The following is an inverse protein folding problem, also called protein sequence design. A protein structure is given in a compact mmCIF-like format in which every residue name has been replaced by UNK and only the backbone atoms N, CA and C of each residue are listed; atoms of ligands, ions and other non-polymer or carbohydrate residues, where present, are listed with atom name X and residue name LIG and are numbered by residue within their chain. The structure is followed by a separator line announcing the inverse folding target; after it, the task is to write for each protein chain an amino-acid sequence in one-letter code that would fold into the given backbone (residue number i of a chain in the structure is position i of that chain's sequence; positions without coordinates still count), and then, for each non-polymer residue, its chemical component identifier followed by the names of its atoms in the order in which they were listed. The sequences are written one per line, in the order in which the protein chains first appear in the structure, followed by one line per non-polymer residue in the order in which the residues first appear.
data_IF_792972260071
#
_entry.id   IF_792972260071
#
_cell.length_a   1.000
_cell.length_b   1.000
_cell.length_c   1.000
_cell.angle_alpha   90.00
_cell.angle_beta   90.00
_cell.angle_gamma   90.00
#
_symmetry.space_group_name_H-M   'P 1'
#
loop_
_entity.id
_entity.type
_entity.pdbx_description
1 polymer ?
#
# COMPACT_ATOMS: atom_id res chain seq x y z
N UNK A 1 25.55 8.31 28.46
CA UNK A 1 24.61 7.53 27.80
C UNK A 1 23.82 6.74 28.66
N UNK A 2 23.00 7.04 29.14
CA UNK A 2 22.21 6.48 30.10
C UNK A 2 21.26 5.06 29.76
N UNK A 3 22.06 4.13 30.19
CA UNK A 3 21.10 3.19 30.05
C UNK A 3 19.72 3.18 30.84
N UNK A 4 18.16 3.44 30.26
CA UNK A 4 17.33 4.00 31.14
C UNK A 4 16.69 2.47 30.87
N UNK A 5 16.66 2.31 32.57
CA UNK A 5 16.24 0.46 32.93
C UNK A 5 14.97 0.44 32.11
N UNK A 6 15.15 -0.68 31.59
CA UNK A 6 14.02 -0.96 30.09
C UNK A 6 13.43 -2.64 30.92
N UNK A 7 14.01 -3.02 32.05
CA UNK A 7 13.51 -3.65 32.80
C UNK A 7 12.44 -4.04 33.32
N UNK A 8 11.21 -3.13 32.98
CA UNK A 8 9.80 -2.92 33.44
C UNK A 8 8.92 -3.38 32.41
N UNK A 9 9.32 -3.46 31.40
CA UNK A 9 9.00 -3.29 29.91
C UNK A 9 9.02 -4.82 29.43
N UNK A 10 10.66 -5.65 29.66
CA UNK A 10 10.43 -6.93 29.19
C UNK A 10 9.80 -7.65 30.36
N UNK A 11 9.87 -7.75 31.18
CA UNK A 11 8.79 -8.65 32.30
C UNK A 11 7.35 -8.23 31.54
N UNK A 12 7.16 -6.92 31.46
CA UNK A 12 5.22 -6.59 30.93
C UNK A 12 5.30 -7.84 29.21
N UNK A 13 6.25 -7.59 28.82
CA UNK A 13 6.39 -8.30 27.27
C UNK A 13 6.40 -9.81 27.75
N UNK A 14 7.09 -10.24 28.32
CA UNK A 14 7.07 -11.48 28.78
C UNK A 14 5.37 -12.05 29.83
N UNK A 15 5.25 -11.34 30.20
CA UNK A 15 3.78 -12.15 30.59
C UNK A 15 2.63 -12.09 29.36
N UNK A 16 2.68 -10.86 28.44
CA UNK A 16 1.70 -10.87 28.10
C UNK A 16 1.85 -11.65 26.51
N UNK A 17 3.29 -12.34 26.17
CA UNK A 17 3.83 -13.34 25.39
C UNK A 17 3.47 -15.06 26.18
N UNK A 18 3.50 -14.88 27.19
CA UNK A 18 3.02 -16.44 27.78
C UNK A 18 1.56 -16.45 27.95
N UNK A 19 0.59 -15.62 27.62
CA UNK A 19 -0.56 -15.64 27.28
C UNK A 19 -1.29 -15.38 25.82
N UNK A 20 -0.36 -15.23 24.92
CA UNK A 20 -0.19 -15.25 23.44
C UNK A 20 -0.49 -16.58 23.51
N UNK A 21 0.74 -17.08 23.48
CA UNK A 21 0.52 -18.59 23.26
C UNK A 21 -0.64 -19.46 23.72
N UNK A 22 -1.30 -19.03 24.80
CA UNK A 22 -2.77 -20.05 25.11
C UNK A 22 -3.56 -19.44 24.10
N UNK A 23 -3.82 -18.75 22.92
CA UNK A 23 -4.17 -17.90 22.03
C UNK A 23 -4.24 -18.76 20.48
N UNK A 24 -4.92 -18.89 19.93
CA UNK A 24 -4.59 -19.16 18.36
C UNK A 24 -4.32 -18.28 17.98
N UNK A 25 -2.62 -18.22 17.17
CA UNK A 25 -2.46 -17.24 15.99
C UNK A 25 -2.97 -17.80 14.43
N UNK A 26 -3.31 -16.54 14.24
CA UNK A 26 -3.64 -16.94 12.59
C UNK A 26 -2.42 -17.01 11.72
N UNK A 27 -2.72 -17.79 10.41
CA UNK A 27 -1.69 -18.33 9.31
C UNK A 27 -1.51 -16.94 8.44
N UNK A 28 -0.45 -16.23 8.63
CA UNK A 28 0.30 -15.24 7.50
C UNK A 28 1.58 -15.69 7.01
N UNK A 29 1.93 -14.84 6.21
CA UNK A 29 3.21 -15.22 5.38
C UNK A 29 4.62 -15.54 6.45
N UNK A 30 4.12 -14.92 6.94
CA UNK A 30 5.60 -15.16 8.45
C UNK A 30 4.58 -15.75 9.80
N UNK A 31 4.93 -16.57 10.57
CA UNK A 31 4.22 -17.72 10.60
C UNK A 31 3.75 -18.01 11.58
N UNK A 32 3.61 -17.13 12.75
CA UNK A 32 2.78 -17.30 13.44
C UNK A 32 2.47 -15.97 14.56
N UNK A 33 1.43 -15.23 13.89
CA UNK A 33 1.23 -14.20 14.51
C UNK A 33 -0.36 -14.09 14.87
N UNK A 34 -0.73 -13.09 16.17
CA UNK A 34 -1.68 -12.54 16.43
C UNK A 34 -2.35 -11.28 16.39
N UNK A 35 -3.58 -11.08 16.21
CA UNK A 35 -4.20 -10.06 15.93
C UNK A 35 -5.38 -9.96 17.40
N UNK A 36 -5.15 -8.46 17.90
CA UNK A 36 -5.52 -8.22 19.11
C UNK A 36 -4.42 -8.89 20.28
N UNK A 37 -5.74 -8.86 21.53
CA UNK A 37 -6.90 -7.89 21.57
C UNK A 37 -6.64 -6.43 21.79
N UNK A 38 -7.40 -5.48 21.19
CA UNK A 38 -7.15 -4.06 21.52
C UNK A 38 -6.99 -3.50 22.38
N UNK A 39 -6.36 -2.26 21.51
CA UNK A 39 -5.53 -1.27 22.84
C UNK A 39 -6.78 -0.19 23.08
N UNK A 40 -7.48 0.38 24.44
CA UNK A 40 -8.11 1.19 24.50
C UNK A 40 -7.84 2.34 24.81
N UNK A 41 -7.13 3.56 25.20
CA UNK A 41 -6.76 4.57 26.19
C UNK A 41 -8.31 5.07 26.58
N UNK A 42 -9.02 5.09 25.84
CA UNK A 42 -10.33 5.82 26.04
C UNK A 42 -11.36 5.32 25.23
N UNK A 43 -12.91 5.76 26.15
CA UNK A 43 -14.08 5.31 25.52
C UNK A 43 -13.78 5.47 23.91
N UNK A 44 -14.01 4.41 23.10
CA UNK A 44 -14.59 4.51 21.66
C UNK A 44 -12.86 4.72 21.04
N UNK A 45 -12.03 4.97 21.66
CA UNK A 45 -10.61 5.24 21.03
C UNK A 45 -9.96 3.20 20.95
N UNK A 46 -10.46 2.73 19.58
CA UNK A 46 -9.94 1.37 19.70
C UNK A 46 -8.75 1.32 18.56
N UNK A 47 -7.60 0.75 19.24
CA UNK A 47 -6.65 0.85 18.07
C UNK A 47 -5.94 -0.96 17.80
N UNK A 48 -5.74 -0.92 16.93
CA UNK A 48 -5.59 -2.82 16.86
C UNK A 48 -4.13 -2.85 17.35
N UNK A 49 -4.28 -4.56 18.18
CA UNK A 49 -2.38 -4.49 18.36
C UNK A 49 -2.20 -5.68 17.13
N UNK A 50 -0.83 -6.04 16.57
CA UNK A 50 -0.53 -6.98 15.84
C UNK A 50 1.01 -7.64 16.86
N UNK A 51 0.94 -8.99 17.38
CA UNK A 51 2.35 -9.24 17.38
C UNK A 51 2.88 -10.63 16.43
N UNK A 52 4.08 -10.59 15.92
CA UNK A 52 4.58 -11.58 15.04
C UNK A 52 5.67 -12.17 15.92
N UNK A 53 5.75 -13.09 15.41
CA UNK A 53 7.04 -14.11 16.47
C UNK A 53 7.82 -14.85 15.10
N UNK A 54 9.47 -14.04 14.83
CA UNK A 54 10.05 -14.63 13.95
C UNK A 54 11.39 -14.99 14.58
N UNK A 55 12.25 -15.45 14.25
CA UNK A 55 13.89 -15.79 14.72
C UNK A 55 13.95 -15.24 16.07
N UNK A 56 13.24 -16.03 17.33
CA UNK A 56 13.35 -15.80 18.31
C UNK A 56 12.87 -14.45 19.00
N UNK A 57 12.16 -13.43 17.63
CA UNK A 57 11.79 -12.08 18.42
C UNK A 57 10.26 -11.91 18.37
N UNK A 58 9.92 -11.13 19.03
CA UNK A 58 8.05 -10.93 19.11
C UNK A 58 8.23 -9.46 18.46
N UNK A 59 7.74 -8.84 17.51
CA UNK A 59 7.33 -8.03 16.88
C UNK A 59 5.91 -7.31 17.16
N UNK A 60 6.05 -6.41 17.84
CA UNK A 60 4.60 -5.74 18.03
C UNK A 60 4.62 -4.52 17.43
N UNK A 61 3.14 -3.90 17.52
CA UNK A 61 2.41 -3.08 16.71
C UNK A 61 1.51 -2.64 16.73
N UNK A 62 1.07 -1.36 17.45
CA UNK A 62 0.05 -0.89 17.49
C UNK A 62 -0.61 0.43 16.78
N UNK A 63 -1.89 0.05 15.81
CA UNK A 63 -2.02 1.05 14.82
C UNK A 63 -2.96 2.49 15.61
N UNK A 64 -2.72 3.07 16.36
CA UNK A 64 -3.26 4.11 16.21
C UNK A 64 -3.16 5.13 15.47
N UNK A 65 -4.75 5.64 15.11
CA UNK A 65 -4.43 6.71 13.51
C UNK A 65 -3.79 6.33 12.25
N UNK A 66 -3.02 7.04 12.01
CA UNK A 66 -2.35 6.89 10.62
C UNK A 66 -0.98 6.76 11.51
N UNK A 67 -1.30 6.70 11.68
CA UNK A 67 0.55 5.87 12.79
C UNK A 67 0.67 3.98 13.13
N UNK A 68 1.46 3.94 12.53
CA UNK A 68 1.91 2.52 13.38
C UNK A 68 3.28 2.70 14.36
N UNK A 69 3.20 1.72 15.39
CA UNK A 69 4.20 1.73 16.47
C UNK A 69 4.32 0.92 16.72
N UNK A 70 5.71 0.66 16.17
CA UNK A 70 5.86 -0.68 15.59
C UNK A 70 7.23 -0.94 17.61
N UNK A 71 7.30 -2.00 17.75
CA UNK A 71 7.93 -2.70 18.81
C UNK A 71 8.61 -4.09 18.79
N UNK A 72 9.95 -4.11 19.73
CA UNK A 72 10.47 -5.67 19.31
C UNK A 72 10.58 -6.31 20.78
N UNK A 73 10.46 -7.53 20.84
CA UNK A 73 11.74 -8.09 22.05
C UNK A 73 11.79 -9.23 22.00
N UNK A 74 13.29 -9.32 21.95
CA UNK A 74 14.13 -10.65 21.94
C UNK A 74 13.72 -11.39 23.10
N UNK A 75 13.01 -12.60 22.83
CA UNK A 75 12.82 -14.01 23.80
C UNK A 75 13.70 -14.30 24.92
N UNK A 76 15.06 -14.39 24.25
CA UNK A 76 16.56 -14.82 24.86
C UNK A 76 17.28 -13.96 26.10
N UNK A 77 17.37 -12.78 25.17
CA UNK A 77 18.15 -11.37 25.81
C UNK A 77 17.28 -10.78 26.57
N UNK A 78 15.54 -10.37 26.28
CA UNK A 78 15.12 -9.73 27.21
C UNK A 78 15.07 -8.03 26.84
N UNK A 79 16.28 -8.33 25.69
CA UNK A 79 15.69 -7.14 25.40
C UNK A 79 14.21 -6.19 24.67
N UNK A 80 14.54 -5.54 24.60
CA UNK A 80 13.24 -4.40 24.13
C UNK A 80 13.21 -3.18 23.61
N UNK A 81 12.87 -2.87 22.23
CA UNK A 81 14.03 -1.80 21.40
C UNK A 81 11.91 -1.39 20.74
N UNK A 82 12.35 -0.04 20.90
CA UNK A 82 10.77 0.61 20.75
C UNK A 82 11.12 1.71 19.61
N UNK A 83 10.47 1.39 18.59
CA UNK A 83 10.90 2.09 16.95
C UNK A 83 10.23 3.15 16.94
N UNK A 84 10.69 4.60 16.50
CA UNK A 84 10.03 5.79 16.56
C UNK A 84 9.27 5.62 14.71
N UNK A 85 8.45 5.25 14.79
CA UNK A 85 7.44 5.67 13.58
C UNK A 85 7.70 6.51 12.63
N UNK A 86 7.54 6.05 11.63
CA UNK A 86 8.53 6.39 9.98
C UNK A 86 7.39 7.75 9.38
N UNK A 87 6.32 8.29 10.75
CA UNK A 87 5.09 9.22 10.11
C UNK A 87 5.63 10.33 10.90
N UNK A 88 5.33 11.28 10.13
CA UNK A 88 5.53 13.00 11.02
C UNK A 88 4.61 13.35 11.29
N UNK A 89 3.57 12.88 11.99
CA UNK A 89 2.54 13.36 12.52
C UNK A 89 2.29 11.95 13.99
N UNK A 90 3.25 12.09 14.76
CA UNK A 90 3.21 11.41 15.78
C UNK A 90 1.76 12.00 17.22
N UNK A 91 0.89 11.17 17.44
CA UNK A 91 -0.08 12.01 18.10
C UNK A 91 0.31 11.30 19.72
N UNK A 92 1.22 10.56 19.97
CA UNK A 92 1.87 9.40 20.86
C UNK A 92 3.40 9.65 20.87
N UNK A 93 3.87 9.73 22.27
CA UNK A 93 5.21 9.41 22.27
C UNK A 93 5.10 7.41 21.81
N UNK A 94 6.06 7.25 21.31
CA UNK A 94 6.44 5.70 21.25
C UNK A 94 6.49 4.51 22.76
N UNK A 95 7.11 5.30 23.37
CA UNK A 95 7.89 5.00 24.82
C UNK A 95 6.70 4.72 25.88
N UNK A 96 5.85 5.78 26.31
CA UNK A 96 4.84 5.84 26.70
C UNK A 96 3.53 5.11 26.38
N UNK A 97 3.53 4.73 25.03
CA UNK A 97 1.79 4.21 24.69
C UNK A 97 2.21 2.73 24.88
N UNK A 98 3.41 2.46 24.18
CA UNK A 98 3.56 0.94 24.75
C UNK A 98 3.41 0.52 26.51
N UNK A 99 4.54 1.54 27.33
CA UNK A 99 4.40 1.14 28.48
C UNK A 99 2.31 1.23 28.97
N UNK A 100 2.00 2.07 28.48
CA UNK A 100 0.59 1.90 29.24
C UNK A 100 -0.54 0.97 28.56
N UNK A 101 0.30 0.63 26.94
CA UNK A 101 -0.69 -0.50 26.60
C UNK A 101 -0.92 -1.78 26.78
N UNK A 102 0.82 -2.61 27.13
CA UNK A 102 1.04 -3.76 27.63
C UNK A 102 0.20 -4.38 28.34
N UNK A 103 0.48 -3.63 30.01
CA UNK A 103 -0.75 -3.89 31.10
C UNK A 103 -2.07 -4.34 30.63
N UNK A 104 -2.91 -3.68 29.92
CA UNK A 104 -4.06 -3.33 29.04
C UNK A 104 -4.43 -4.40 28.51
N UNK A 105 -3.43 -4.70 27.65
CA UNK A 105 -3.22 -5.91 26.45
C UNK A 105 -3.43 -7.35 26.85
N UNK A 106 -2.31 -7.44 28.01
CA UNK A 106 -2.55 -8.38 28.91
C UNK A 106 -3.57 -8.71 30.14
N UNK A 107 -4.10 -7.97 30.70
CA UNK A 107 -6.01 -8.49 30.94
C UNK A 107 -6.68 -8.51 30.13
N UNK A 108 -6.93 -7.90 28.93
CA UNK A 108 -7.70 -8.03 28.11
C UNK A 108 -7.78 -9.64 27.56
N UNK A 109 -6.07 -10.38 27.60
CA UNK A 109 -5.59 -11.54 26.77
C UNK A 109 -6.24 -12.71 27.40
N UNK A 110 -6.03 -11.89 29.30
CA UNK A 110 -6.58 -13.07 30.11
C UNK A 110 -7.98 -12.83 30.10
N UNK A 111 -8.65 -11.76 30.19
CA UNK A 111 -9.84 -12.62 29.96
C UNK A 111 -10.66 -13.29 29.11
N UNK A 112 -9.90 -12.95 27.51
CA UNK A 112 -10.46 -13.27 26.48
C UNK A 112 -9.70 -15.24 27.01
N UNK A 113 -8.88 -16.12 27.20
CA UNK A 113 -8.51 -17.08 27.74
C UNK A 113 -9.40 -17.32 28.78
N UNK A 114 -9.79 -16.95 29.47
CA UNK A 114 -10.56 -17.17 30.71
C UNK A 114 -12.23 -17.77 30.31
N UNK A 115 -12.69 -16.64 29.33
CA UNK A 115 -14.09 -16.92 28.67
C UNK A 115 -14.07 -16.00 27.51
N UNK A 116 -13.59 -16.80 26.29
CA UNK A 116 -13.65 -16.77 24.74
C UNK A 116 -14.85 -15.81 24.47
N UNK A 117 -16.36 -16.79 24.63
CA UNK A 117 -17.50 -16.19 23.80
C UNK A 117 -17.94 -15.01 24.57
N UNK A 118 -17.93 -15.07 25.89
CA UNK A 118 -18.22 -13.55 26.79
C UNK A 118 -17.56 -12.84 26.55
N UNK A 119 -16.05 -12.67 25.96
CA UNK A 119 -15.14 -11.96 25.43
C UNK A 119 -15.30 -11.31 24.13
N UNK A 120 -15.37 -12.32 23.22
CA UNK A 120 -15.84 -11.86 21.58
C UNK A 120 -17.04 -11.58 21.63
N UNK A 121 -18.20 -11.78 22.38
CA UNK A 121 -19.72 -11.26 22.19
C UNK A 121 -19.43 -9.96 22.34
N UNK A 122 -18.55 -9.75 23.67
CA UNK A 122 -18.39 -8.03 23.82
C UNK A 122 -17.74 -7.22 22.44
N UNK A 123 -16.72 -7.50 22.31
CA UNK A 123 -15.98 -6.67 21.38
C UNK A 123 -16.67 -6.77 20.29
N UNK A 124 -17.34 -7.86 19.53
CA UNK A 124 -18.00 -7.60 18.50
C UNK A 124 -19.18 -6.53 18.68
N UNK A 125 -19.85 -6.39 19.86
CA UNK A 125 -20.77 -5.44 20.17
C UNK A 125 -20.42 -3.89 20.67
N UNK A 126 -19.21 -3.75 20.98
CA UNK A 126 -18.38 -2.92 21.63
C UNK A 126 -17.66 -1.88 20.76
N UNK A 127 -16.81 -3.11 19.29
CA UNK A 127 -15.93 -1.90 18.69
C UNK A 127 -16.65 -1.28 17.75
N UNK A 128 -16.47 -0.04 17.68
CA UNK A 128 -17.13 1.00 17.07
C UNK A 128 -16.78 1.02 15.43
N UNK A 129 -17.71 0.89 14.72
CA UNK A 129 -17.06 0.89 13.44
C UNK A 129 -16.42 1.71 12.75
N UNK A 130 -15.66 3.15 13.48
CA UNK A 130 -14.74 3.97 13.14
C UNK A 130 -13.32 3.05 13.03
N UNK A 131 -13.38 1.64 14.12
CA UNK A 131 -12.22 1.07 14.33
C UNK A 131 -12.37 -0.47 13.23
N UNK A 132 -13.34 -0.28 12.74
CA UNK A 132 -13.49 -1.79 11.55
C UNK A 132 -12.81 -1.45 10.27
N UNK A 133 -12.62 -2.33 9.66
CA UNK A 133 -12.44 -2.66 7.96
C UNK A 133 -13.27 -3.15 7.37
N UNK A 134 -13.67 -2.48 6.07
CA UNK A 134 -14.89 -3.48 5.56
C UNK A 134 -14.07 -2.51 3.48
N UNK A 135 -15.02 -3.41 2.74
CA UNK A 135 -14.82 -2.58 1.70
C UNK A 135 -16.03 -2.07 0.82
N UNK A 136 -16.08 -1.04 -0.09
CA UNK A 136 -17.19 -0.72 -0.77
C UNK A 136 -17.02 -0.34 -2.37
N UNK A 137 -18.42 -0.82 -3.30
CA UNK A 137 -18.18 -0.44 -4.63
C UNK A 137 -17.92 0.96 -4.88
N UNK A 138 -16.41 1.52 -5.50
CA UNK A 138 -16.16 2.84 -5.66
C UNK A 138 -17.55 3.96 -5.72
N UNK A 139 -18.19 3.18 -6.89
CA UNK A 139 -19.68 4.39 -7.57
C UNK A 139 -20.08 4.99 -5.68
N UNK A 140 -20.09 4.21 -4.65
CA UNK A 140 -20.26 4.57 -3.51
C UNK A 140 -19.80 5.63 -2.77
N UNK A 141 -18.15 5.69 -3.17
CA UNK A 141 -17.44 6.66 -2.32
C UNK A 141 -17.68 8.25 -3.13
N UNK A 142 -18.10 8.09 -4.62
CA UNK A 142 -18.45 8.95 -5.05
C UNK A 142 -19.52 10.29 -4.61
N UNK A 143 -19.58 11.76 -4.90
CA UNK A 143 -20.70 12.34 -4.56
C UNK A 143 -21.80 11.97 -5.61
N UNK A 144 -23.13 12.27 -5.00
CA UNK A 144 -24.14 11.63 -5.44
C UNK A 144 -24.05 12.33 -7.05
N UNK A 145 -24.73 11.64 -7.52
CA UNK A 145 -24.90 12.18 -9.44
C UNK A 145 -23.81 12.39 -10.17
N UNK A 146 -22.08 12.17 -9.81
CA UNK A 146 -21.52 11.84 -10.20
C UNK A 146 -20.97 10.96 -11.75
N UNK A 147 -20.85 11.96 -13.06
CA UNK A 147 -20.73 10.67 -14.02
C UNK A 147 -19.39 9.94 -14.20
N UNK A 148 -19.74 8.74 -14.41
CA UNK A 148 -18.33 8.26 -14.70
C UNK A 148 -17.28 8.89 -15.32
N UNK A 149 -16.25 8.78 -15.28
CA UNK A 149 -15.38 9.73 -15.63
C UNK A 149 -14.58 9.63 -17.07
N UNK A 150 -14.87 8.37 -17.65
CA UNK A 150 -14.86 8.09 -19.13
C UNK A 150 -16.45 7.50 -19.29
N UNK A 151 -16.92 8.03 -20.34
CA UNK A 151 -18.18 7.74 -21.42
C UNK A 151 -17.76 5.82 -22.33
N UNK A 152 -18.57 5.20 -22.43
CA UNK A 152 -18.50 3.90 -23.37
C UNK A 152 -17.71 4.03 -24.24
N UNK A 153 -17.61 5.22 -25.36
CA UNK A 153 -16.94 5.18 -26.31
C UNK A 153 -15.16 5.83 -26.22
N UNK A 154 -15.17 6.16 -25.10
CA UNK A 154 -13.82 6.55 -24.72
C UNK A 154 -13.02 5.23 -24.05
N UNK A 155 -14.27 4.31 -23.33
CA UNK A 155 -13.84 2.93 -22.61
C UNK A 155 -13.23 2.46 -23.98
N UNK A 156 -13.95 2.18 -25.08
CA UNK A 156 -13.94 1.57 -26.15
C UNK A 156 -12.31 2.17 -27.20
N UNK A 157 -12.11 3.54 -27.40
CA UNK A 157 -11.42 4.00 -27.87
C UNK A 157 -9.63 3.62 -26.61
N UNK A 158 -9.94 3.48 -25.30
CA UNK A 158 -9.16 3.15 -24.39
C UNK A 158 -8.92 1.41 -25.06
N UNK A 159 -9.77 0.63 -24.66
CA UNK A 159 -9.50 -0.80 -25.53
C UNK A 159 -8.33 -0.92 -26.54
N UNK A 160 -9.48 -0.45 -27.59
CA UNK A 160 -8.48 -0.02 -29.18
C UNK A 160 -7.55 0.52 -29.18
N UNK A 161 -7.05 1.36 -28.08
CA UNK A 161 -5.49 1.66 -27.99
C UNK A 161 -4.78 1.03 -27.86
N UNK A 162 -4.80 0.19 -26.73
CA UNK A 162 -4.12 -0.71 -25.48
C UNK A 162 -3.68 -1.83 -26.98
N UNK A 163 -4.85 -2.37 -27.38
CA UNK A 163 -5.16 -3.67 -28.21
C UNK A 163 -3.75 -2.88 -29.64
N UNK A 164 -3.84 -1.76 -30.26
CA UNK A 164 -2.57 -1.29 -30.78
C UNK A 164 -1.47 -1.51 -30.32
N UNK A 165 -1.03 -0.52 -29.42
CA UNK A 165 -0.10 -0.52 -28.60
C UNK A 165 0.58 -2.28 -28.41
N UNK A 166 -0.25 -3.00 -27.76
CA UNK A 166 0.24 -4.54 -27.78
C UNK A 166 0.80 -5.10 -29.19
N UNK A 167 -0.17 -4.97 -30.08
CA UNK A 167 0.08 -5.76 -31.80
C UNK A 167 1.31 -4.63 -31.94
N UNK A 168 1.66 -3.69 -31.83
CA UNK A 168 2.86 -2.68 -32.12
C UNK A 168 3.79 -3.44 -32.25
N UNK A 169 4.48 -3.35 -33.56
CA UNK A 169 6.33 -4.01 -33.78
C UNK A 169 7.22 -2.85 -32.53
N UNK A 170 7.89 -3.17 -31.79
CA UNK A 170 9.02 -2.96 -31.77
C UNK A 170 9.67 -2.07 -32.33
N UNK A 171 10.50 -0.63 -31.64
CA UNK A 171 11.28 0.25 -32.16
C UNK A 171 12.68 -0.25 -32.49
N UNK A 172 13.05 -0.15 -33.80
CA UNK A 172 14.30 -1.17 -33.43
C UNK A 172 15.83 0.04 -33.11
N UNK A 173 15.42 1.45 -32.56
CA UNK A 173 15.59 2.00 -31.74
C UNK A 173 14.67 3.21 -31.45
N UNK A 174 15.70 3.70 -30.29
CA UNK A 174 14.90 4.58 -29.19
C UNK A 174 16.00 5.94 -28.77
N UNK A 175 15.64 7.23 -29.02
CA UNK A 175 16.72 8.44 -28.97
C UNK A 175 15.74 8.51 -27.42
N UNK A 176 16.78 9.64 -26.68
CA UNK A 176 16.38 10.36 -25.00
C UNK A 176 14.97 10.94 -26.08
N UNK A 177 15.11 12.02 -27.58
CA UNK A 177 14.43 12.89 -28.44
C UNK A 177 13.24 12.34 -28.55
N UNK A 178 13.16 11.08 -28.81
CA UNK A 178 11.73 10.01 -29.82
C UNK A 178 11.06 9.90 -28.60
N UNK A 179 11.97 9.45 -27.21
CA UNK A 179 10.79 9.41 -25.90
C UNK A 179 10.45 10.49 -25.21
N UNK A 180 10.88 11.64 -25.23
CA UNK A 180 10.62 13.16 -24.68
C UNK A 180 9.47 13.44 -25.84
N UNK A 181 9.51 13.61 -27.10
CA UNK A 181 7.84 13.67 -28.10
C UNK A 181 6.86 12.68 -27.72
N UNK A 182 7.21 11.24 -27.32
CA UNK A 182 6.01 10.44 -27.21
C UNK A 182 5.70 10.92 -25.75
N UNK A 183 6.09 11.02 -24.86
CA UNK A 183 5.77 11.70 -23.31
C UNK A 183 5.18 13.15 -23.70
N UNK A 184 5.51 13.79 -24.41
CA UNK A 184 4.66 15.08 -24.99
C UNK A 184 3.23 14.63 -25.37
N UNK A 185 3.20 13.75 -26.41
CA UNK A 185 2.12 13.39 -27.06
C UNK A 185 1.02 13.42 -25.81
N UNK A 186 1.72 12.25 -24.88
CA UNK A 186 0.77 11.40 -23.79
C UNK A 186 0.35 13.41 -22.60
N UNK A 187 0.99 14.33 -22.79
CA UNK A 187 1.08 15.42 -22.04
C UNK A 187 -0.05 16.25 -22.62
N UNK A 188 0.01 16.10 -23.93
CA UNK A 188 -1.49 16.85 -24.76
C UNK A 188 -2.88 16.56 -24.52
N UNK A 189 -2.52 15.19 -24.21
CA UNK A 189 -4.11 14.61 -24.26
C UNK A 189 -4.12 15.10 -22.79
N UNK A 190 -3.95 15.01 -21.85
CA UNK A 190 -3.96 16.09 -20.52
C UNK A 190 -3.80 17.14 -19.29
N UNK A 191 -3.32 17.70 -20.61
CA UNK A 191 -2.64 19.06 -20.06
C UNK A 191 -2.99 20.32 -21.55
N UNK A 192 -3.80 20.33 -21.48
CA UNK A 192 -4.13 21.45 -22.65
C UNK A 192 -3.39 22.79 -23.07
N UNK A 193 -3.12 23.15 -21.42
CA UNK A 193 -2.36 24.34 -21.04
C UNK A 193 -1.05 24.36 -21.49
N UNK A 194 -0.16 23.23 -21.66
CA UNK A 194 1.17 22.90 -22.23
C UNK A 194 1.20 22.30 -23.58
N UNK A 195 -0.08 22.40 -24.50
CA UNK A 195 0.20 22.01 -25.79
C UNK A 195 1.44 22.58 -26.56
N UNK A 196 1.48 24.29 -26.47
CA UNK A 196 2.67 24.74 -27.15
C UNK A 196 4.06 24.74 -26.79
N UNK A 197 4.29 23.77 -25.57
CA UNK A 197 5.29 23.91 -25.19
C UNK A 197 6.56 23.03 -25.89
N UNK A 198 7.42 22.64 -25.30
CA UNK A 198 8.79 21.49 -26.49
C UNK A 198 8.23 20.56 -25.32
N UNK A 199 8.49 19.26 -26.15
CA UNK A 199 8.35 18.29 -25.48
C UNK A 199 9.56 17.87 -23.79
N UNK A 200 10.73 18.29 -23.94
CA UNK A 200 11.38 18.45 -22.98
C UNK A 200 11.29 19.58 -21.74
N UNK A 201 10.60 20.80 -21.80
CA UNK A 201 9.72 21.56 -21.06
C UNK A 201 8.58 20.94 -20.25
N UNK A 202 8.08 20.51 -21.08
CA UNK A 202 6.52 19.49 -21.09
C UNK A 202 7.36 18.52 -19.56
N UNK A 203 8.08 18.09 -20.43
CA UNK A 203 8.43 16.85 -19.07
C UNK A 203 9.23 17.60 -17.62
N UNK A 204 9.74 18.66 -18.18
CA UNK A 204 10.67 18.97 -16.49
C UNK A 204 9.62 19.77 -15.85
N UNK A 205 8.45 20.16 -16.43
CA UNK A 205 6.62 20.29 -15.64
C UNK A 205 6.27 19.63 -14.59
N UNK A 206 6.26 18.55 -15.44
CA UNK A 206 5.42 17.20 -14.59
C UNK A 206 5.79 16.21 -14.22
N UNK A 207 7.54 15.60 -14.42
CA UNK A 207 7.77 14.33 -13.96
C UNK A 207 8.51 14.58 -13.18
N UNK A 208 8.95 13.95 -12.40
CA UNK A 208 9.76 13.38 -11.25
C UNK A 208 10.69 14.32 -11.68
N UNK A 209 11.67 15.29 -11.57
CA UNK A 209 12.59 15.38 -11.63
C UNK A 209 14.29 15.10 -11.45
N UNK A 210 13.83 13.76 -10.96
CA UNK A 210 15.32 13.23 -10.52
C UNK A 210 15.12 12.20 -11.36
N UNK A 211 15.93 13.15 -12.74
CA UNK A 211 15.87 12.16 -14.08
C UNK A 211 17.00 11.44 -14.54
N UNK A 212 18.00 11.19 -13.26
CA UNK A 212 19.46 10.41 -13.83
C UNK A 212 19.96 10.41 -15.10
N UNK A 213 20.20 11.40 -16.09
CA UNK A 213 20.93 11.95 -17.30
C UNK A 213 19.70 12.51 -17.79
N UNK A 214 18.77 11.90 -18.14
CA UNK A 214 18.28 11.63 -19.26
C UNK A 214 17.97 12.68 -20.21
N UNK A 215 17.85 13.83 -19.41
CA UNK A 215 17.72 15.25 -20.19
C UNK A 215 18.88 15.72 -20.43
N UNK A 216 20.34 14.95 -20.22
CA UNK A 216 21.50 15.31 -20.51
C UNK A 216 22.27 14.71 -22.02
N UNK A 217 21.38 13.77 -22.42
CA UNK A 217 21.54 12.76 -23.50
C UNK A 217 21.30 13.56 -24.70
N UNK A 218 22.65 13.45 -25.84
CA UNK A 218 21.83 14.06 -27.48
C UNK A 218 20.35 13.58 -27.96
N UNK A 219 19.74 13.89 -28.49
CA UNK A 219 18.41 13.76 -28.37
C UNK A 219 18.34 12.85 -29.52
N UNK A 220 19.03 13.05 -30.81
CA UNK A 220 19.29 12.02 -31.42
C UNK A 220 19.81 11.26 -31.58
N UNK A 221 20.70 10.56 -30.77
CA UNK A 221 22.00 9.56 -30.29
C UNK A 221 21.46 8.60 -30.34
N UNK A 222 20.87 7.53 -30.99
CA UNK A 222 20.25 6.28 -29.93
C UNK A 222 21.24 5.26 -29.19
N UNK A 223 22.67 5.51 -29.55
CA UNK A 223 23.27 4.37 -29.03
C UNK A 223 23.77 5.21 -27.75
N UNK A 224 23.76 6.28 -27.63
CA UNK A 224 23.77 7.42 -26.40
C UNK A 224 22.38 6.73 -25.30
N UNK A 225 21.08 7.13 -25.79
CA UNK A 225 20.12 6.21 -25.22
C UNK A 225 20.35 5.00 -24.69
N UNK A 226 20.86 4.13 -25.60
CA UNK A 226 21.04 2.77 -25.31
C UNK A 226 22.25 2.80 -24.31
N UNK A 227 23.53 3.03 -24.10
CA UNK A 227 24.12 3.18 -23.24
C UNK A 227 23.98 3.66 -22.04
N UNK A 228 23.46 4.75 -21.72
CA UNK A 228 22.69 5.10 -20.81
C UNK A 228 22.03 3.98 -19.71
N UNK A 229 21.01 3.59 -20.68
CA UNK A 229 20.15 3.05 -20.08
C UNK A 229 20.59 1.67 -19.88
N UNK A 230 21.55 1.15 -20.64
CA UNK A 230 22.20 -0.04 -20.34
C UNK A 230 23.46 0.01 -19.08
N UNK A 231 23.59 1.01 -18.82
CA UNK A 231 24.67 1.05 -17.73
C UNK A 231 24.47 1.18 -16.58
N UNK A 232 22.74 1.37 -16.13
CA UNK A 232 22.00 1.23 -14.83
C UNK A 232 22.41 2.67 -14.00
N UNK A 233 23.39 3.70 -14.47
CA UNK A 233 23.57 4.79 -14.03
C UNK A 233 22.17 6.02 -13.36
N UNK A 234 21.22 5.76 -14.08
CA UNK A 234 19.61 5.98 -13.61
C UNK A 234 19.14 5.47 -12.58
N UNK A 235 19.87 4.18 -12.02
CA UNK A 235 19.40 3.76 -10.61
C UNK A 235 18.86 4.35 -9.70
N UNK A 236 18.04 4.07 -8.79
CA UNK A 236 17.48 5.11 -7.90
C UNK A 236 17.41 6.52 -8.14
N UNK A 237 16.77 6.87 -9.27
CA UNK A 237 15.93 7.89 -9.95
C UNK A 237 15.10 7.74 -10.74
N UNK A 238 13.99 8.53 -11.04
CA UNK A 238 13.05 8.73 -11.84
C UNK A 238 12.83 8.95 -12.82
N UNK A 239 13.61 8.71 -13.74
CA UNK A 239 13.29 9.18 -15.34
C UNK A 239 11.76 8.73 -16.47
N UNK A 240 11.23 7.71 -15.61
CA UNK A 240 10.10 7.26 -15.93
C UNK A 240 8.88 7.96 -15.26
N UNK A 241 9.04 8.22 -14.15
CA UNK A 241 7.50 9.00 -13.57
C UNK A 241 7.56 10.33 -14.16
N UNK A 242 6.90 9.99 -15.39
CA UNK A 242 6.45 11.44 -16.13
C UNK A 242 5.23 12.33 -15.57
N UNK A 243 4.67 11.54 -14.84
CA UNK A 243 3.54 12.52 -13.77
C UNK A 243 3.95 12.11 -12.64
N UNK A 244 4.54 13.00 -11.68
CA UNK A 244 5.00 13.12 -9.99
C UNK A 244 3.69 12.53 -9.30
N UNK A 245 3.85 11.80 -8.64
CA UNK A 245 2.59 11.21 -7.57
C UNK A 245 3.34 10.72 -6.37
N UNK A 246 2.84 10.48 -4.80
CA UNK A 246 3.43 10.12 -4.19
C UNK A 246 2.72 8.34 -3.78
N UNK A 247 2.72 7.26 -3.45
CA UNK A 247 4.16 7.03 -3.57
C UNK A 247 4.91 6.86 -4.98
N UNK A 248 4.03 6.97 -5.80
CA UNK A 248 4.21 6.75 -7.63
C UNK A 248 3.12 7.33 -8.24
N UNK A 249 3.47 7.88 -9.28
CA UNK A 249 2.40 9.08 -9.84
C UNK A 249 2.18 7.99 -11.07
N UNK A 250 2.15 8.38 -12.60
CA UNK A 250 2.08 7.77 -13.73
C UNK A 250 4.08 7.55 -14.15
N UNK A 251 3.49 6.71 -14.74
CA UNK A 251 5.00 5.83 -15.12
C UNK A 251 4.96 5.31 -16.54
N UNK A 252 5.77 6.14 -17.40
CA UNK A 252 6.11 5.32 -19.04
C UNK A 252 7.74 4.78 -19.12
N UNK A 253 8.01 3.71 -18.76
CA UNK A 253 9.08 3.08 -18.97
C UNK A 253 9.92 2.50 -20.07
N UNK A 254 10.12 2.77 -20.79
CA UNK A 254 11.04 2.08 -21.52
C UNK A 254 11.59 0.86 -22.09
N UNK A 255 11.62 0.09 -22.34
CA UNK A 255 11.80 -1.82 -21.94
C UNK A 255 12.08 -2.77 -23.37
N UNK A 256 13.38 -3.62 -23.57
CA UNK A 256 14.36 -4.01 -24.21
C UNK A 256 12.99 -5.04 -24.70
N UNK A 257 13.12 -5.20 -25.97
CA UNK A 257 11.73 -6.20 -26.35
C UNK A 257 12.91 -7.91 -26.49
N UNK A 258 12.49 -8.91 -26.29
CA UNK A 258 13.16 -10.17 -26.99
C UNK A 258 14.27 -9.71 -28.49
N UNK A 259 13.69 -9.35 -29.72
CA UNK A 259 13.82 -8.80 -30.70
C UNK A 259 14.96 -7.22 -30.51
N UNK A 260 15.55 -7.23 -29.54
CA UNK A 260 16.55 -6.24 -29.27
C UNK A 260 15.65 -4.61 -29.94
N UNK A 261 14.21 -4.66 -29.65
CA UNK A 261 13.74 -3.65 -29.63
C UNK A 261 13.27 -2.99 -28.98
N UNK A 262 12.26 -1.70 -28.81
CA UNK A 262 12.15 -1.34 -27.82
C UNK A 262 10.79 -0.81 -27.49
N UNK A 263 10.04 -1.26 -26.33
CA UNK A 263 8.60 -1.16 -26.26
C UNK A 263 8.57 -0.25 -24.75
N UNK A 264 7.03 0.10 -24.75
CA UNK A 264 6.66 0.92 -23.28
C UNK A 264 6.46 0.05 -22.47
N UNK A 265 6.34 0.37 -20.81
CA UNK A 265 5.41 -0.10 -20.43
C UNK A 265 5.04 1.23 -19.44
N UNK A 266 3.45 1.26 -19.71
CA UNK A 266 2.64 2.57 -19.13
C UNK A 266 2.23 2.17 -17.60
N UNK A 267 2.58 2.46 -16.75
CA UNK A 267 1.70 2.28 -15.44
C UNK A 267 1.33 3.08 -14.58
N UNK A 268 0.28 3.24 -13.52
CA UNK A 268 -0.38 4.30 -12.35
C UNK A 268 -0.72 3.61 -11.12
N UNK A 269 0.31 3.89 -10.10
CA UNK A 269 0.03 3.72 -8.86
C UNK A 269 -1.28 4.43 -8.21
N UNK A 270 -1.34 5.90 -8.44
CA UNK A 270 -2.01 6.96 -7.62
C UNK A 270 -3.66 6.86 -8.58
N UNK A 271 -4.41 6.05 -7.60
CA UNK A 271 -5.96 6.48 -7.96
C UNK A 271 -6.43 7.33 -8.34
N UNK A 272 -5.80 8.78 -8.28
CA UNK A 272 -6.23 10.10 -8.53
C UNK A 272 -5.94 10.44 -9.76
N UNK A 273 -4.77 9.82 -10.71
CA UNK A 273 -4.53 9.32 -11.95
C UNK A 273 -4.83 8.47 -12.79
N UNK A 274 -6.18 7.73 -12.44
CA UNK A 274 -6.26 6.90 -13.32
C UNK A 274 -6.91 7.51 -14.45
N UNK A 275 -7.61 8.50 -14.45
CA UNK A 275 -8.03 9.03 -15.78
C UNK A 275 -7.23 9.66 -16.63
N UNK A 276 -6.03 10.42 -15.69
CA UNK A 276 -4.57 10.89 -16.71
C UNK A 276 -4.03 9.67 -17.33
N UNK A 277 -3.49 8.33 -16.99
CA UNK A 277 -3.44 7.44 -17.51
C UNK A 277 -4.21 6.75 -18.61
N UNK A 278 -5.23 6.74 -18.07
CA UNK A 278 -6.22 5.91 -19.59
C UNK A 278 -6.03 7.22 -20.77
N UNK A 279 -6.11 8.38 -20.42
CA UNK A 279 -5.93 9.54 -21.85
C UNK A 279 -4.71 9.11 -22.39
N UNK A 280 -3.99 9.33 -21.22
CA UNK A 280 -2.24 9.18 -22.06
C UNK A 280 -2.18 7.35 -22.55
N UNK A 281 -2.74 7.00 -22.29
CA UNK A 281 -3.04 5.40 -23.43
C UNK A 281 -3.54 5.60 -24.63
N UNK A 282 -4.37 6.61 -24.46
CA UNK A 282 -5.51 6.65 -25.59
C UNK A 282 -4.21 7.20 -26.76
N UNK A 283 -3.58 8.34 -26.21
CA UNK A 283 -3.01 9.22 -27.03
C UNK A 283 -1.25 8.42 -27.54
N UNK A 284 -0.74 7.62 -26.82
CA UNK A 284 -0.14 6.62 -27.17
C UNK A 284 -0.29 5.58 -28.00
N UNK A 285 -1.58 4.82 -27.90
CA UNK A 285 -2.28 3.96 -29.15
C UNK A 285 -2.38 5.18 -30.25
N UNK A 286 -2.92 6.01 -30.47
CA UNK A 286 -2.96 6.90 -31.69
C UNK A 286 -1.71 7.39 -32.00
N UNK A 287 -0.66 7.32 -31.27
CA UNK A 287 0.47 7.52 -31.74
C UNK A 287 1.59 6.78 -32.31
N UNK A 288 0.76 5.05 -32.55
CA UNK A 288 1.44 3.73 -32.54
C UNK A 288 2.27 3.79 -32.06
N UNK A 289 2.84 4.04 -30.41
CA UNK A 289 3.96 3.75 -29.97
C UNK A 289 3.81 2.34 -29.26
N UNK A 290 4.90 1.46 -29.23
CA UNK A 290 5.07 0.15 -28.88
C UNK A 290 4.72 -0.19 -27.17
N UNK A 291 3.38 -0.06 -26.62
CA UNK A 291 3.05 0.15 -25.26
C UNK A 291 2.29 -0.97 -24.98
N UNK A 292 2.15 -1.29 -23.63
CA UNK A 292 1.69 -2.20 -22.34
C UNK A 292 1.27 -1.52 -21.48
N UNK A 293 -0.26 -1.54 -21.17
CA UNK A 293 -0.55 -0.54 -19.89
C UNK A 293 -1.03 -1.72 -18.97
N UNK A 294 0.06 -1.74 -18.07
CA UNK A 294 0.03 -2.80 -16.61
C UNK A 294 -1.24 -1.83 -15.85
N UNK A 295 -1.98 -2.86 -15.32
CA UNK A 295 -2.62 -2.55 -14.32
C UNK A 295 -4.14 -1.88 -15.33
N UNK A 296 -4.02 -2.49 -16.06
CA UNK A 296 -5.09 -1.66 -17.39
C UNK A 296 -6.38 -2.17 -16.59
N UNK A 297 -6.92 -3.27 -15.98
CA UNK A 297 -8.54 -3.86 -15.83
C UNK A 297 -8.32 -3.15 -14.71
N UNK A 298 -7.34 -2.77 -13.62
CA UNK A 298 -7.83 -2.26 -12.65
C UNK A 298 -8.07 -0.82 -12.73
N UNK A 299 -7.41 0.13 -13.48
CA UNK A 299 -7.98 1.35 -14.31
C UNK A 299 -9.16 1.12 -14.53
N UNK A 300 -9.50 0.55 -15.23
CA UNK A 300 -10.77 0.38 -16.19
C UNK A 300 -11.99 0.71 -14.67
N UNK A 301 -11.78 -0.52 -14.04
CA UNK A 301 -12.72 -0.97 -13.04
C UNK A 301 -13.51 0.15 -12.13
N UNK A 302 -11.85 0.79 -11.97
CA UNK A 302 -11.86 1.76 -10.95
C UNK A 302 -12.46 3.25 -12.15
N UNK A 303 -12.30 3.67 -12.86
CA UNK A 303 -13.42 4.19 -13.47
C UNK A 303 -14.49 3.90 -14.24
N UNK A 304 -14.95 2.96 -13.90
CA UNK A 304 -16.29 2.16 -13.89
C UNK A 304 -17.13 2.48 -12.40
N UNK A 305 -16.41 2.47 -11.16
CA UNK A 305 -16.87 2.61 -10.17
C UNK A 305 -17.23 1.73 -9.43
N UNK A 306 -16.61 0.25 -10.46
CA UNK A 306 -17.05 -1.16 -10.11
C UNK A 306 -16.03 -2.32 -9.17
N UNK A 307 -14.48 -1.62 -9.11
CA UNK A 307 -14.07 -2.03 -8.00
C UNK A 307 -14.45 -1.80 -6.92
N UNK A 308 -13.57 -2.41 -5.28
CA UNK A 308 -13.54 -2.21 -4.71
C UNK A 308 -12.45 -1.20 -3.68
N UNK A 309 -13.57 -0.23 -2.41
CA UNK A 309 -12.47 0.64 -1.82
C UNK A 309 -12.78 0.12 -0.32
N UNK A 310 -11.29 0.03 -0.28
CA UNK A 310 -11.14 -0.66 1.22
C UNK A 310 -12.09 0.93 1.90
N UNK A 311 -12.53 0.35 3.11
CA UNK A 311 -12.78 1.49 4.10
C UNK A 311 -12.54 1.07 5.45
N UNK A 312 -11.82 2.28 5.90
CA UNK A 312 -11.21 1.89 7.66
C UNK A 312 -10.42 3.07 8.25
N UNK A 313 -9.43 2.67 9.28
CA UNK A 313 -8.91 3.85 10.47
C UNK A 313 -7.54 3.94 9.70
N UNK A 314 -7.31 3.15 8.92
CA UNK A 314 -5.48 2.83 8.09
C UNK A 314 -5.24 3.36 6.76
N UNK A 315 -3.96 3.75 7.00
CA UNK A 315 -3.36 4.35 5.60
C UNK A 315 -3.98 3.87 4.13
N UNK A 316 -4.01 4.73 3.06
CA UNK A 316 -4.74 4.20 2.00
C UNK A 316 -6.40 3.64 2.15
N UNK A 317 -6.78 4.02 3.19
CA UNK A 317 -7.98 3.40 3.17
C UNK A 317 -9.39 4.80 3.17
N UNK A 318 -10.07 4.70 2.76
CA UNK A 318 -11.06 5.52 2.87
C UNK A 318 -11.90 5.73 4.49
N UNK A 319 -11.64 6.51 4.49
CA UNK A 319 -11.77 7.07 6.14
C UNK A 319 -13.87 6.71 6.15
N UNK A 320 -14.23 5.89 7.48
CA UNK A 320 -15.53 6.31 7.61
C UNK A 320 -16.11 7.65 7.35
N UNK A 321 -15.39 8.67 8.01
CA UNK A 321 -16.13 9.99 8.31
C UNK A 321 -16.08 10.94 6.70
N UNK A 322 -14.66 10.13 5.88
CA UNK A 322 -15.27 10.77 4.85
C UNK A 322 -16.91 10.54 3.41
N UNK A 323 -16.49 8.92 4.22
CA UNK A 323 -17.46 8.05 3.28
C UNK A 323 -18.52 8.66 3.77
N UNK A 324 -18.76 8.75 5.07
CA UNK A 324 -19.99 9.45 5.79
C UNK A 324 -20.75 10.68 5.25
N UNK A 325 -19.28 11.92 5.29
CA UNK A 325 -19.84 12.96 4.66
C UNK A 325 -19.87 13.31 3.17
N UNK A 326 -19.53 12.15 2.21
CA UNK A 326 -19.51 12.08 1.02
C UNK A 326 -20.58 11.51 0.09
N UNK A 327 -20.80 10.69 0.87
CA UNK A 327 -22.40 9.86 0.77
C UNK A 327 -22.64 8.69 2.19
N UNK A 328 -24.10 9.33 2.78
CA UNK A 328 -23.93 8.74 3.69
C UNK A 328 -24.84 7.48 4.17
N UNK A 329 -25.53 7.50 2.78
CA UNK A 329 -26.39 5.87 2.74
C UNK A 329 -25.35 4.85 1.47
N UNK A 330 -23.97 5.58 1.47
CA UNK A 330 -23.23 4.22 1.58
C UNK A 330 -22.48 3.32 2.38
N UNK A 331 -22.63 3.90 3.90
CA UNK A 331 -22.67 3.02 4.82
C UNK A 331 -22.76 1.71 5.00
N UNK A 332 -24.47 1.84 4.74
CA UNK A 332 -25.13 0.42 4.94
C UNK A 332 -24.94 -0.41 3.77
N UNK A 333 -24.17 0.13 2.44
CA UNK A 333 -23.33 -0.77 1.59
C UNK A 333 -22.32 -1.06 2.02
N UNK A 334 -21.09 -0.99 3.47
CA UNK A 334 -19.84 -1.36 3.24
C UNK A 334 -20.43 -2.59 3.63
N UNK A 335 -19.45 -3.46 3.46
CA UNK A 335 -19.29 -4.84 3.16
C UNK A 335 -18.03 -5.24 4.40
N UNK A 336 -18.60 -4.80 6.11
CA UNK A 336 -17.45 -5.22 6.98
C UNK A 336 -17.12 -6.28 6.98
N UNK A 337 -15.44 -6.50 7.29
CA UNK A 337 -14.91 -7.50 7.52
C UNK A 337 -15.18 -8.24 8.97
N UNK A 338 -15.03 -9.18 9.26
CA UNK A 338 -15.25 -10.08 10.45
C UNK A 338 -14.45 -9.47 11.75
N UNK A 339 -14.73 -9.11 12.67
CA UNK A 339 -14.20 -8.77 14.25
C UNK A 339 -12.89 -9.92 14.33
N UNK A 340 -12.20 -9.26 14.51
CA UNK A 340 -11.20 -10.80 14.56
C UNK A 340 -11.31 -11.14 16.14
N UNK A 341 -11.78 -12.33 16.66
CA UNK A 341 -11.97 -13.10 17.75
C UNK A 341 -10.86 -13.77 18.24
N UNK A 342 -10.85 -13.91 19.64
CA UNK A 342 -9.60 -14.77 20.14
C UNK A 342 -10.18 -16.29 20.47
N UNK A 343 -9.65 -16.74 20.46
CA UNK A 343 -9.92 -18.46 20.59
C UNK A 343 -8.52 -18.53 21.67
N UNK A 344 -8.50 -20.14 22.50
CA UNK A 344 -7.64 -21.00 23.16
C UNK A 344 -6.99 -21.65 21.99
N UNK A 345 -5.69 -21.59 22.06
CA UNK A 345 -4.69 -22.07 21.45
C UNK A 345 -5.26 -23.61 21.44
N UNK A 346 -4.82 -24.13 19.64
CA UNK A 346 -5.42 -25.61 19.48
C UNK A 346 -3.78 -26.84 19.87
N UNK A 347 -4.33 -28.01 19.81
CA UNK A 347 -3.22 -28.86 20.26
C UNK A 347 -1.93 -28.27 18.32
N UNK A 348 -2.53 -28.55 17.89
CA UNK A 348 -1.65 -28.20 16.11
C UNK A 348 -1.23 -26.92 16.61
N UNK A 349 -1.63 -25.33 16.70
CA UNK A 349 -1.29 -24.45 17.00
C UNK A 349 0.05 -24.29 17.72
N UNK A 350 -0.27 -25.28 19.00
CA UNK A 350 0.73 -25.13 19.87
C UNK A 350 2.11 -25.79 19.63
N UNK A 351 1.89 -26.69 18.53
CA UNK A 351 3.05 -27.47 17.65
C UNK A 351 3.81 -26.35 16.85
N UNK A 352 3.08 -25.44 16.13
CA UNK A 352 3.37 -24.40 15.56
C UNK A 352 4.17 -23.63 15.95
N UNK A 353 3.83 -22.80 16.83
CA UNK A 353 4.20 -21.99 17.72
C UNK A 353 5.67 -22.42 18.88
N UNK A 354 5.77 -23.84 19.24
CA UNK A 354 6.77 -24.31 19.77
C UNK A 354 8.06 -24.98 18.71
N UNK A 355 7.45 -25.01 17.27
CA UNK A 355 8.03 -24.84 16.48
C UNK A 355 9.15 -23.67 15.81
N UNK A 356 8.67 -22.38 16.00
CA UNK A 356 8.75 -21.45 15.57
C UNK A 356 10.17 -20.56 16.68
N UNK A 357 9.25 -21.08 17.99
CA UNK A 357 10.93 -20.56 18.84
C UNK A 357 11.61 -21.98 18.94
N UNK A 358 11.41 -23.15 18.53
CA UNK A 358 13.01 -23.80 18.61
C UNK A 358 13.96 -23.31 17.81
N UNK A 359 13.28 -23.07 16.49
CA UNK A 359 13.66 -23.08 14.89
C UNK A 359 14.10 -21.66 14.51
N UNK A 360 13.66 -20.83 15.10
CA UNK A 360 13.33 -19.58 14.38
C UNK A 360 13.08 -19.39 12.91
N UNK A 361 12.52 -20.66 12.50
CA UNK A 361 11.68 -20.42 10.77
C UNK A 361 10.17 -21.22 10.98
N UNK A 362 9.99 -20.84 9.81
CA UNK A 362 8.80 -21.28 9.36
C UNK A 362 8.12 -22.61 9.88
N UNK A 363 6.86 -23.32 10.04
CA UNK A 363 6.56 -24.35 10.36
C UNK A 363 5.99 -24.58 9.06
N UNK A 364 6.70 -25.84 8.18
CA UNK A 364 6.19 -26.04 6.81
C UNK A 364 5.36 -27.50 6.98
N UNK A 365 4.17 -26.72 6.78
CA UNK A 365 2.88 -28.42 6.63
C UNK A 365 3.07 -28.68 5.92
#
# INVERSE_FOLDING_TARGET
MKRDDNHPLSAQYAALFGLLKETEPIVETYDVAWRGPYFIPRARQWHRSRFLLYGGRLFGSIEAGWTTYPSTWNTSSGEVVIERPSSFSMAWEPQALWTSALPQLTRRLKAAIENPDVFNRRVRRLIPFEARTGRVVRKWTWPKRTRTPLSKMELSRLESACARGERANSWNSLTSGKYLEIVGRAYDAVYPDMRNLAAREKYSLKADNRHGGLLDLPDQDARAFRDWYMSRTWSGTHPWEIVFGHPHGVLLSPVPAPDAGWRFHLSVDSAGMFLHAAKMAIALGDASAPFMFYGKDRVVSALRGADLVEVGPFFNQLSLADLRNVRPEAFDRVEWDPVVEIHPVSAVQQGRVSHVLRTGTPFSL
#
